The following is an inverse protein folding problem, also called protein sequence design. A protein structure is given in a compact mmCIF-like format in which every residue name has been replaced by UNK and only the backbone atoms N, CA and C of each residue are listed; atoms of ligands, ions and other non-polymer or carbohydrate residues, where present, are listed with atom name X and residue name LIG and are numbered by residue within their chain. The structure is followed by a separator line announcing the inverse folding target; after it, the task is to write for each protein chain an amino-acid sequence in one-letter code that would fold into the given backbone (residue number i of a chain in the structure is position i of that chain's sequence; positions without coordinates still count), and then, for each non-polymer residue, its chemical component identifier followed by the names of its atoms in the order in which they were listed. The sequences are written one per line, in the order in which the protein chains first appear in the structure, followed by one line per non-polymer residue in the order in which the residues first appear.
data_IF_183492764471
#
_entry.id   IF_183492764471
#
_cell.length_a   1.000
_cell.length_b   1.000
_cell.length_c   1.000
_cell.angle_alpha   90.00
_cell.angle_beta   90.00
_cell.angle_gamma   90.00
#
_symmetry.space_group_name_H-M   'P 1'
#
loop_
_entity.id
_entity.type
_entity.pdbx_description
1 polymer ?
#
# COMPACT_ATOMS: atom_id res chain seq x y z
N UNK A 1 -13.85 1.31 36.40
CA UNK A 1 -13.61 1.75 34.73
C UNK A 1 -12.26 2.31 34.24
N UNK A 2 -11.98 1.19 33.38
CA UNK A 2 -10.73 1.52 33.07
C UNK A 2 -10.98 2.00 31.20
N UNK A 3 -9.92 2.92 31.31
CA UNK A 3 -9.86 3.53 29.87
C UNK A 3 -9.23 3.04 28.97
N UNK A 4 -10.14 2.37 28.26
CA UNK A 4 -9.47 1.20 27.48
C UNK A 4 -8.86 2.23 26.17
N UNK A 5 -8.06 2.69 25.61
CA UNK A 5 -7.27 3.94 25.20
C UNK A 5 -7.92 2.96 23.35
N UNK A 6 -8.48 4.74 22.51
CA UNK A 6 -8.96 4.14 20.94
C UNK A 6 -7.55 3.24 20.29
N UNK A 7 -6.63 2.98 20.63
CA UNK A 7 -5.55 2.56 19.81
C UNK A 7 -5.23 0.98 20.11
N UNK A 8 -5.97 0.65 21.42
CA UNK A 8 -6.12 -1.15 21.79
C UNK A 8 -7.16 -1.56 21.02
N UNK A 9 -8.19 -0.95 20.84
CA UNK A 9 -9.76 -1.76 20.52
C UNK A 9 -9.24 -1.78 18.92
N UNK A 10 -8.86 -0.91 18.33
CA UNK A 10 -7.75 -0.44 16.56
C UNK A 10 -7.03 -2.07 16.98
N UNK A 11 -6.30 -2.05 17.16
CA UNK A 11 -5.47 -3.47 17.20
C UNK A 11 -5.88 -4.65 16.91
N UNK A 12 -6.94 -4.89 18.37
CA UNK A 12 -7.82 -5.60 18.07
C UNK A 12 -8.69 -6.14 16.74
N UNK A 13 -9.31 -5.43 16.61
CA UNK A 13 -10.25 -5.45 15.10
C UNK A 13 -8.96 -5.99 14.27
N UNK A 14 -7.95 -5.35 14.16
CA UNK A 14 -7.11 -5.64 12.88
C UNK A 14 -6.75 -6.82 13.23
N UNK A 15 -6.22 -7.65 13.98
CA UNK A 15 -5.49 -8.83 14.73
C UNK A 15 -7.06 -9.87 13.95
N UNK A 16 -8.18 -9.64 14.10
CA UNK A 16 -9.25 -10.92 14.37
C UNK A 16 -9.51 -10.71 12.39
N UNK A 17 -9.29 -9.55 11.57
CA UNK A 17 -9.54 -9.73 10.35
C UNK A 17 -7.82 -10.19 9.83
N UNK A 18 -6.59 -10.36 10.33
CA UNK A 18 -5.85 -10.71 9.52
C UNK A 18 -6.10 -12.50 9.76
N UNK A 19 -6.74 -12.98 10.60
CA UNK A 19 -7.00 -14.21 11.04
C UNK A 19 -7.46 -15.07 10.16
N UNK A 20 -8.77 -13.92 9.69
CA UNK A 20 -9.73 -14.81 8.85
C UNK A 20 -9.16 -14.62 7.21
N UNK A 21 -8.52 -13.91 7.07
CA UNK A 21 -7.74 -13.26 5.52
C UNK A 21 -7.02 -13.97 5.16
N UNK A 22 -5.90 -15.04 6.32
CA UNK A 22 -5.07 -16.08 6.33
C UNK A 22 -5.59 -17.53 5.96
N UNK A 23 -6.79 -17.75 6.34
CA UNK A 23 -7.33 -18.97 6.65
C UNK A 23 -8.17 -19.02 5.34
N UNK A 24 -9.09 -17.99 4.80
CA UNK A 24 -9.03 -18.20 3.41
C UNK A 24 -7.97 -18.38 1.96
N UNK A 25 -7.21 -17.93 2.60
CA UNK A 25 -5.72 -17.78 1.47
C UNK A 25 -5.05 -19.33 1.87
N UNK A 26 -5.08 -19.93 2.48
CA UNK A 26 -5.07 -20.68 2.68
C UNK A 26 -5.27 -22.11 1.66
N UNK A 27 -6.84 -22.01 1.94
CA UNK A 27 -7.66 -22.71 0.56
C UNK A 27 -6.93 -22.47 -0.95
N UNK A 28 -6.61 -21.21 -1.25
CA UNK A 28 -6.62 -21.30 -2.46
C UNK A 28 -5.31 -21.47 -3.14
N UNK A 29 -3.47 -21.76 -2.24
CA UNK A 29 -2.36 -22.03 -2.56
C UNK A 29 -2.10 -23.78 -2.59
N UNK A 30 -3.00 -24.31 -2.32
CA UNK A 30 -2.80 -25.89 -3.08
C UNK A 30 -3.30 -25.97 -4.24
N UNK A 31 -3.54 -25.39 -4.95
CA UNK A 31 -4.33 -25.88 -6.41
C UNK A 31 -3.22 -25.63 -7.94
N UNK A 32 -1.90 -24.71 -7.54
CA UNK A 32 -1.46 -24.58 -8.68
C UNK A 32 0.22 -24.51 -8.59
N UNK A 33 0.92 -25.78 -7.67
CA UNK A 33 1.96 -26.53 -8.01
C UNK A 33 3.02 -25.68 -7.60
N UNK A 34 3.25 -24.24 -7.74
CA UNK A 34 4.19 -23.16 -6.86
C UNK A 34 3.27 -22.89 -5.64
N UNK A 35 4.18 -22.82 -4.64
CA UNK A 35 3.92 -22.22 -3.04
C UNK A 35 4.54 -20.71 -2.92
N UNK A 36 3.45 -20.16 -3.11
CA UNK A 36 4.00 -19.05 -2.97
C UNK A 36 3.82 -18.99 -1.57
N UNK A 37 4.78 -18.91 -0.62
CA UNK A 37 5.25 -18.73 0.60
C UNK A 37 4.04 -18.18 1.49
N UNK A 38 3.67 -18.38 2.31
CA UNK A 38 2.26 -17.21 3.73
C UNK A 38 3.07 -16.26 3.87
N UNK A 39 4.52 -16.46 4.58
CA UNK A 39 5.63 -15.05 5.12
C UNK A 39 5.28 -13.96 3.90
N UNK A 40 4.94 -14.08 2.97
CA UNK A 40 5.50 -13.02 1.52
C UNK A 40 3.74 -12.52 1.63
N UNK A 41 3.03 -13.33 1.72
CA UNK A 41 1.53 -13.04 2.22
C UNK A 41 1.12 -12.18 3.12
N UNK A 42 1.37 -12.21 4.28
CA UNK A 42 1.36 -11.69 5.42
C UNK A 42 2.27 -10.61 5.48
N UNK A 43 3.87 -10.19 4.75
CA UNK A 43 4.08 -9.39 4.69
C UNK A 43 3.81 -8.26 3.73
N UNK A 44 2.84 -8.69 2.55
CA UNK A 44 2.06 -7.54 1.89
C UNK A 44 0.78 -7.27 2.79
N UNK A 45 0.09 -8.02 3.35
CA UNK A 45 -1.30 -7.42 4.41
C UNK A 45 -0.40 -6.60 5.04
N UNK A 46 0.52 -6.50 6.09
CA UNK A 46 1.54 -5.70 6.69
C UNK A 46 1.33 -4.52 6.25
N UNK A 47 1.76 -4.48 5.10
CA UNK A 47 2.17 -2.99 3.90
C UNK A 47 0.82 -2.35 3.82
N UNK A 48 -0.50 -3.09 3.23
CA UNK A 48 -1.14 -2.03 3.47
C UNK A 48 -1.86 -1.87 4.54
N UNK A 49 -1.74 -2.79 5.47
CA UNK A 49 -2.27 -2.08 6.82
C UNK A 49 -1.31 -1.20 7.41
N UNK A 50 -0.17 -0.62 6.92
CA UNK A 50 0.51 0.52 7.33
C UNK A 50 0.55 1.47 6.50
N UNK A 51 0.15 1.18 5.01
CA UNK A 51 -0.26 2.48 4.05
C UNK A 51 -1.70 3.08 4.71
N UNK A 52 -2.46 2.43 5.27
CA UNK A 52 -3.66 2.87 5.48
C UNK A 52 -3.51 3.57 6.73
N UNK A 53 -2.79 3.38 7.74
CA UNK A 53 -2.42 3.74 9.28
C UNK A 53 -1.37 4.87 9.01
N UNK A 54 -0.30 4.85 8.16
CA UNK A 54 0.60 6.39 7.51
C UNK A 54 -0.98 7.64 6.99
N UNK A 55 -1.91 6.86 6.29
CA UNK A 55 -3.08 8.05 5.78
C UNK A 55 -3.15 8.94 6.63
N UNK A 56 -3.97 8.02 7.86
CA UNK A 56 -4.26 8.13 9.41
C UNK A 56 -3.20 9.13 10.15
N UNK A 57 -2.09 8.69 10.28
CA UNK A 57 -1.19 9.65 10.88
C UNK A 57 -0.42 10.69 10.30
N UNK A 58 -0.43 10.77 8.88
CA UNK A 58 -0.05 11.85 8.28
C UNK A 58 -1.16 12.93 8.17
N UNK A 59 -2.47 13.02 8.18
CA UNK A 59 -3.35 13.74 8.10
C UNK A 59 -3.03 14.56 9.30
N UNK A 60 -3.06 13.43 10.55
CA UNK A 60 -3.10 13.77 11.79
C UNK A 60 -2.04 15.27 11.77
N UNK A 61 -0.88 14.76 12.16
CA UNK A 61 0.74 15.30 11.70
C UNK A 61 0.18 16.65 10.63
N UNK A 62 -0.57 16.60 9.61
CA UNK A 62 -0.62 17.89 8.89
C UNK A 62 -1.04 18.93 9.67
N UNK A 63 -2.55 18.25 10.75
CA UNK A 63 -3.60 19.15 11.33
C UNK A 63 -2.46 19.65 12.62
N UNK A 64 -1.56 19.45 13.25
CA UNK A 64 -0.80 19.77 13.91
C UNK A 64 0.30 20.56 13.24
N UNK A 65 0.38 20.21 11.87
CA UNK A 65 1.16 21.69 11.34
C UNK A 65 0.60 22.20 10.60
N UNK A 66 -0.20 23.78 11.47
CA UNK A 66 -0.57 24.07 11.00
C UNK A 66 -1.89 23.92 9.78
N UNK A 67 -2.44 22.59 9.35
CA UNK A 67 -2.99 22.07 8.22
C UNK A 67 -2.28 22.57 6.64
N UNK A 68 -1.00 21.97 7.18
CA UNK A 68 -0.12 22.28 6.11
C UNK A 68 0.14 20.67 5.86
N UNK A 69 -0.13 20.09 4.18
CA UNK A 69 -0.18 18.32 3.94
C UNK A 69 1.04 18.67 3.61
N UNK A 70 2.11 19.30 2.86
CA UNK A 70 3.05 19.41 1.81
C UNK A 70 4.17 19.48 3.36
N UNK A 71 4.48 19.50 4.32
CA UNK A 71 5.22 20.24 5.51
C UNK A 71 4.89 18.44 6.33
N UNK A 72 4.17 17.98 6.53
CA UNK A 72 3.15 16.93 7.21
C UNK A 72 4.42 15.60 6.28
N UNK A 73 4.20 15.55 5.24
CA UNK A 73 4.79 14.88 3.88
C UNK A 73 6.00 14.32 4.06
N UNK A 74 7.03 15.87 3.82
CA UNK A 74 8.04 15.68 3.97
C UNK A 74 8.91 15.47 5.02
N UNK A 75 8.16 15.41 6.43
CA UNK A 75 8.44 15.20 8.01
C UNK A 75 8.65 13.50 7.55
N UNK A 76 7.17 12.99 7.07
CA UNK A 76 7.32 11.18 7.09
C UNK A 76 7.84 11.25 6.02
N UNK A 77 8.44 11.18 5.18
CA UNK A 77 9.15 10.78 4.25
C UNK A 77 10.29 10.88 4.72
N UNK A 78 10.71 12.12 4.98
CA UNK A 78 12.20 11.84 6.56
C UNK A 78 12.51 11.64 7.09
N UNK A 79 11.65 10.85 8.09
CA UNK A 79 11.56 9.68 8.96
C UNK A 79 11.68 8.25 8.72
N UNK A 80 11.25 8.01 7.26
CA UNK A 80 10.95 6.90 6.57
C UNK A 80 12.28 6.88 5.78
N UNK A 81 13.05 8.18 5.61
CA UNK A 81 14.58 7.89 4.70
C UNK A 81 15.28 7.06 5.79
N UNK A 82 15.12 7.65 6.97
CA UNK A 82 16.01 7.81 8.44
C UNK A 82 16.22 6.35 8.78
N UNK A 83 15.00 5.96 8.55
CA UNK A 83 14.74 4.10 8.67
C UNK A 83 15.11 3.50 7.95
N UNK A 84 14.66 3.45 7.10
CA UNK A 84 15.89 2.89 5.56
C UNK A 84 17.36 3.09 5.34
N UNK A 85 17.91 4.34 5.79
CA UNK A 85 19.49 4.48 5.90
C UNK A 85 19.36 3.72 6.78
N UNK A 86 18.94 3.73 8.27
CA UNK A 86 19.77 2.26 9.63
C UNK A 86 19.43 1.66 9.23
N UNK A 87 18.30 0.61 8.44
CA UNK A 87 18.76 -0.40 7.74
C UNK A 87 19.46 -0.49 6.75
N UNK A 88 19.71 -0.35 5.97
CA UNK A 88 21.05 -0.28 4.88
C UNK A 88 22.39 -0.18 5.48
N UNK A 89 22.34 0.64 6.41
CA UNK A 89 23.88 0.34 7.31
C UNK A 89 24.36 -0.72 8.34
N UNK A 90 22.67 -1.14 8.48
CA UNK A 90 22.74 -2.72 9.49
C UNK A 90 22.97 -4.06 8.48
N UNK A 91 22.18 -3.31 7.37
CA UNK A 91 22.18 -4.87 6.41
C UNK A 91 23.01 -5.06 4.75
N UNK A 92 23.27 -3.91 4.19
CA UNK A 92 23.21 -3.82 3.33
C UNK A 92 24.82 -3.21 2.82
N UNK A 93 25.24 -3.32 1.62
CA UNK A 93 27.19 -2.86 1.31
C UNK A 93 26.38 -1.59 0.49
N UNK A 94 26.12 -0.65 1.23
CA UNK A 94 25.79 0.97 1.12
C UNK A 94 26.74 1.25 0.07
N UNK A 95 27.98 1.34 0.30
CA UNK A 95 29.15 2.05 -0.01
C UNK A 95 29.24 1.58 -1.63
N UNK A 96 29.38 -0.01 -1.91
CA UNK A 96 29.25 0.03 -3.09
C UNK A 96 27.80 0.25 -3.84
N UNK A 97 26.76 0.10 -3.55
CA UNK A 97 25.92 0.59 -4.05
C UNK A 97 25.91 1.92 -4.72
N UNK A 98 26.16 2.82 -3.69
CA UNK A 98 26.65 4.23 -4.26
C UNK A 98 27.17 4.95 -5.21
N UNK A 99 28.48 3.89 -5.31
CA UNK A 99 29.73 3.48 -6.65
C UNK A 99 28.88 3.68 -8.15
N UNK A 100 27.98 2.96 -7.82
CA UNK A 100 27.35 2.43 -9.20
C UNK A 100 26.40 3.56 -9.19
N UNK A 101 25.84 4.35 -8.42
CA UNK A 101 24.49 5.31 -8.23
C UNK A 101 24.78 6.04 -9.60
N UNK A 102 26.22 6.74 -10.26
CA UNK A 102 26.21 7.17 -11.46
C UNK A 102 25.60 6.81 -12.41
N UNK A 103 26.27 5.27 -13.00
CA UNK A 103 25.77 4.38 -14.02
C UNK A 103 23.80 4.30 -14.15
N UNK A 104 23.37 4.42 -13.37
CA UNK A 104 22.15 4.32 -13.38
C UNK A 104 21.23 5.19 -14.11
N UNK A 105 20.25 4.41 -14.62
CA UNK A 105 19.60 5.52 -15.79
C UNK A 105 18.27 6.06 -14.83
N UNK A 106 18.97 7.47 -15.11
CA UNK A 106 18.23 8.49 -14.36
C UNK A 106 16.86 8.25 -14.15
N UNK A 107 15.60 7.49 -14.75
CA UNK A 107 14.18 7.80 -14.24
C UNK A 107 14.05 6.61 -13.40
N UNK A 108 15.18 5.11 -13.31
CA UNK A 108 14.61 4.44 -12.22
C UNK A 108 14.54 5.17 -10.83
N UNK A 109 15.54 6.74 -10.65
CA UNK A 109 15.29 7.47 -9.38
C UNK A 109 14.00 7.87 -8.90
N UNK A 110 12.80 8.19 -9.67
CA UNK A 110 11.98 8.68 -9.81
C UNK A 110 10.70 7.93 -8.71
N UNK A 111 11.07 6.72 -9.13
CA UNK A 111 10.27 6.38 -7.71
C UNK A 111 10.23 6.51 -6.40
N UNK A 112 11.37 7.63 -5.90
CA UNK A 112 11.29 7.93 -4.42
C UNK A 112 10.38 9.34 -4.15
N UNK A 113 9.98 10.42 -5.86
CA UNK A 113 9.77 11.05 -6.51
C UNK A 113 7.64 10.90 -6.41
N UNK A 114 7.47 9.78 -6.95
CA UNK A 114 6.18 8.59 -7.18
C UNK A 114 5.88 8.64 -5.76
N UNK A 115 6.45 7.82 -4.94
CA UNK A 115 6.05 7.69 -3.30
C UNK A 115 5.93 8.51 -2.66
N UNK A 116 6.51 9.92 -2.72
CA UNK A 116 6.57 11.02 -2.07
C UNK A 116 5.06 11.84 -2.13
N UNK A 117 5.05 11.66 -3.52
CA UNK A 117 3.61 12.35 -4.26
C UNK A 117 1.93 11.39 -3.76
N UNK A 118 2.35 10.07 -3.60
CA UNK A 118 1.44 9.01 -2.68
C UNK A 118 1.22 9.64 -1.67
N UNK A 119 2.40 9.61 -0.93
CA UNK A 119 2.16 9.96 0.63
C UNK A 119 0.97 11.74 0.85
N UNK A 120 1.19 13.00 -0.20
CA UNK A 120 1.21 13.74 0.21
C UNK A 120 -0.72 13.98 -0.74
N UNK A 121 -0.60 12.80 -1.65
CA UNK A 121 -2.02 12.61 -1.95
C UNK A 121 -2.76 12.26 -0.87
N UNK A 122 -2.60 10.82 -0.18
CA UNK A 122 -2.98 10.80 1.10
C UNK A 122 -3.72 11.31 1.92
N UNK A 123 -2.62 12.15 2.21
CA UNK A 123 -2.60 13.36 3.21
C UNK A 123 -3.89 14.64 2.98
N UNK A 124 -4.01 14.96 1.53
CA UNK A 124 -5.04 15.61 1.15
C UNK A 124 -6.57 14.91 0.88
N UNK A 125 -6.31 13.89 0.79
CA UNK A 125 -7.69 13.30 0.30
C UNK A 125 -8.15 12.28 1.61
N UNK A 126 -7.38 12.01 2.55
CA UNK A 126 -7.91 11.26 3.28
C UNK A 126 -9.20 12.21 4.38
N UNK A 127 -9.19 13.46 4.50
CA UNK A 127 -9.79 14.14 5.19
C UNK A 127 -11.05 14.52 4.44
N UNK A 128 -11.10 14.13 2.98
CA UNK A 128 -11.93 14.86 2.37
C UNK A 128 -13.12 13.56 1.86
N UNK A 129 -12.40 12.56 1.81
CA UNK A 129 -13.13 11.58 1.10
C UNK A 129 -12.91 10.14 2.16
N UNK A 130 -13.00 10.49 3.62
CA UNK A 130 -12.33 9.01 4.35
C UNK A 130 -11.40 8.27 3.30
N UNK A 131 -10.43 7.97 4.48
CA UNK A 131 -9.40 6.68 4.18
C UNK A 131 -9.96 5.80 3.87
N UNK A 132 -10.78 5.12 3.54
CA UNK A 132 -11.38 3.92 2.84
C UNK A 132 -11.83 3.78 1.66
N UNK A 133 -12.40 5.42 1.35
CA UNK A 133 -12.86 5.37 -0.15
C UNK A 133 -11.63 6.24 -0.83
N UNK A 134 -10.48 6.49 -0.22
CA UNK A 134 -9.54 7.16 -0.83
C UNK A 134 -8.73 5.96 -1.07
N UNK A 135 -8.61 4.50 -0.60
CA UNK A 135 -7.60 3.90 -0.87
C UNK A 135 -8.07 2.95 -1.39
N UNK A 136 -9.84 2.81 -1.67
CA UNK A 136 -10.10 2.30 -2.92
C UNK A 136 -10.20 2.95 -4.10
N UNK A 137 -10.17 3.90 -4.37
CA UNK A 137 -9.79 4.63 -6.19
C UNK A 137 -8.35 4.50 -5.64
N UNK A 138 -7.19 4.37 -5.18
CA UNK A 138 -5.69 3.94 -4.98
C UNK A 138 -5.60 2.66 -5.65
N UNK A 139 -6.28 1.49 -5.07
CA UNK A 139 -5.83 1.01 -5.70
C UNK A 139 -6.61 -0.09 -6.46
N UNK A 140 -8.15 0.47 -7.23
CA UNK A 140 -8.02 0.48 -8.47
C UNK A 140 -7.11 1.25 -9.59
N UNK A 141 -6.49 2.27 -9.25
CA UNK A 141 -5.75 2.74 -10.02
C UNK A 141 -4.23 2.12 -10.12
N UNK A 142 -3.93 1.56 -8.98
CA UNK A 142 -2.76 0.43 -8.77
C UNK A 142 -2.68 -0.50 -9.43
N UNK A 143 -4.46 -1.02 -9.68
CA UNK A 143 -4.21 -2.33 -10.60
C UNK A 143 -4.36 -2.08 -11.82
N UNK A 144 -4.65 -1.08 -12.06
CA UNK A 144 -5.25 -0.64 -13.61
C UNK A 144 -3.72 -0.41 -14.09
N UNK A 145 -2.84 0.46 -13.15
CA UNK A 145 -1.60 0.62 -13.93
C UNK A 145 -0.53 -0.89 -13.65
N UNK A 146 -0.85 -1.35 -12.73
CA UNK A 146 0.12 -2.60 -12.55
C UNK A 146 -0.41 -3.55 -14.17
N UNK A 147 -1.87 -3.84 -14.31
CA UNK A 147 -2.18 -4.55 -15.07
C UNK A 147 -1.47 -3.97 -16.82
N UNK A 148 -1.53 -2.45 -16.80
CA UNK A 148 -0.70 -2.01 -18.19
C UNK A 148 0.56 -2.81 -18.18
N UNK A 149 1.64 -2.22 -17.17
CA UNK A 149 2.77 -2.18 -17.11
C UNK A 149 3.03 -3.96 -17.31
N UNK A 150 2.60 -4.88 -16.55
CA UNK A 150 2.67 -6.43 -16.88
C UNK A 150 2.19 -6.85 -18.17
N UNK A 151 1.11 -6.31 -18.99
CA UNK A 151 1.03 -7.14 -20.11
C UNK A 151 1.65 -6.51 -21.18
N UNK A 152 2.27 -5.19 -21.11
CA UNK A 152 3.40 -4.25 -21.96
C UNK A 152 4.85 -4.72 -21.60
N UNK A 153 5.24 -5.38 -20.48
CA UNK A 153 6.65 -5.35 -20.16
C UNK A 153 7.18 -3.99 -19.93
N UNK A 154 6.37 -3.26 -19.76
CA UNK A 154 6.93 -1.88 -19.27
C UNK A 154 8.03 -1.60 -18.18
N UNK A 155 8.93 -0.34 -18.03
CA UNK A 155 9.65 -0.60 -17.17
C UNK A 155 10.95 -1.54 -17.30
N UNK A 156 10.66 -2.35 -17.99
CA UNK A 156 11.84 -3.32 -18.22
C UNK A 156 11.29 -4.48 -17.53
N UNK A 157 10.16 -4.38 -16.93
CA UNK A 157 9.30 -5.71 -16.03
C UNK A 157 9.09 -6.78 -17.12
N UNK A 158 8.84 -7.99 -16.72
CA UNK A 158 9.08 -9.29 -17.48
C UNK A 158 7.63 -9.18 -18.18
N UNK A 159 7.29 -9.44 -19.25
CA UNK A 159 6.14 -9.70 -20.00
C UNK A 159 5.13 -10.64 -19.46
N UNK A 160 3.88 -10.26 -19.57
CA UNK A 160 3.18 -11.55 -18.52
C UNK A 160 1.91 -11.09 -19.57
N UNK A 161 1.26 -12.19 -20.23
CA UNK A 161 0.08 -12.55 -20.63
C UNK A 161 -1.10 -12.00 -19.92
N UNK A 162 -1.30 -11.22 -19.95
CA UNK A 162 -3.11 -10.53 -19.00
C UNK A 162 -3.80 -11.79 -19.35
N UNK A 163 -4.18 -12.67 -18.88
CA UNK A 163 -5.30 -13.99 -18.75
C UNK A 163 -6.61 -13.31 -18.54
N UNK A 164 -7.53 -13.77 -18.99
CA UNK A 164 -8.92 -13.70 -19.02
C UNK A 164 -9.38 -13.35 -17.62
N UNK A 165 -8.48 -15.17 -16.33
CA UNK A 165 -9.20 -15.03 -15.55
C UNK A 165 -7.81 -13.84 -14.13
N UNK A 166 -7.60 -12.94 -14.58
CA UNK A 166 -6.90 -11.87 -14.34
C UNK A 166 -7.87 -10.97 -14.37
N UNK A 167 -8.58 -10.70 -15.67
CA UNK A 167 -9.48 -9.77 -15.86
C UNK A 167 -10.72 -9.84 -15.01
N UNK A 168 -11.48 -10.78 -14.51
CA UNK A 168 -12.04 -11.70 -14.29
C UNK A 168 -12.18 -11.23 -13.12
N UNK A 169 -11.07 -11.74 -12.07
CA UNK A 169 -10.52 -11.45 -11.03
C UNK A 169 -10.62 -9.35 -10.51
N UNK A 170 -10.11 -8.84 -11.58
CA UNK A 170 -10.03 -7.24 -11.30
C UNK A 170 -11.35 -6.99 -11.20
N UNK A 171 -12.42 -7.27 -12.15
CA UNK A 171 -13.99 -6.97 -12.23
C UNK A 171 -14.42 -7.61 -10.93
N UNK A 172 -14.00 -8.64 -10.64
CA UNK A 172 -14.73 -9.36 -8.88
C UNK A 172 -14.28 -8.09 -7.99
N UNK A 173 -13.18 -7.96 -8.04
CA UNK A 173 -12.82 -6.82 -6.70
C UNK A 173 -12.99 -5.32 -7.06
N UNK A 174 -13.31 -4.53 -8.20
CA UNK A 174 -14.01 -3.62 -8.67
C UNK A 174 -15.70 -3.36 -8.28
N UNK A 175 -16.37 -4.95 -8.40
CA UNK A 175 -17.28 -5.20 -7.94
C UNK A 175 -17.96 -5.14 -6.30
N UNK A 176 -16.79 -6.19 -5.83
CA UNK A 176 -16.97 -6.14 -4.66
C UNK A 176 -16.80 -5.08 -3.54
N UNK A 177 -15.37 -4.37 -4.35
CA UNK A 177 -15.63 -3.03 -3.47
C UNK A 177 -16.86 -1.69 -4.14
N UNK A 178 -17.14 -2.15 -5.15
CA UNK A 178 -18.44 -0.87 -5.21
C UNK A 178 -19.86 -1.62 -4.50
N UNK A 179 -19.62 -2.73 -4.42
CA UNK A 179 -21.04 -3.08 -3.24
C UNK A 179 -20.46 -2.51 -1.87
N UNK A 180 -19.42 -2.65 -1.05
CA UNK A 180 -19.15 -2.11 -0.13
C UNK A 180 -19.20 -0.34 0.70
N UNK A 181 -19.36 0.10 -0.65
CA UNK A 181 -19.36 1.64 -0.88
C UNK A 181 -20.93 2.16 -1.06
N UNK A 182 -21.87 1.33 -2.15
CA UNK A 182 -23.00 1.68 -2.25
C UNK A 182 -24.27 0.82 -1.73
N UNK A 183 -23.98 -0.50 -0.78
CA UNK A 183 -24.30 -0.97 0.10
C UNK A 183 -25.48 -0.51 0.77
N UNK A 184 -24.89 0.68 1.35
CA UNK A 184 -25.94 1.67 2.45
C UNK A 184 -26.87 2.32 2.08
N UNK A 185 -26.71 2.74 0.96
CA UNK A 185 -27.37 3.18 -0.35
C UNK A 185 -28.59 2.69 -0.92
N UNK A 186 -28.30 1.44 -1.41
CA UNK A 186 -28.84 0.49 -2.05
C UNK A 186 -29.81 -0.42 -0.65
N UNK A 187 -29.63 -0.18 0.24
CA UNK A 187 -30.42 -1.51 1.52
C UNK A 187 -31.34 -0.34 2.18
N UNK A 188 -31.11 1.28 2.24
CA UNK A 188 -31.93 2.16 2.35
C UNK A 188 -32.43 2.96 1.28
#
# INVERSE_FOLDING_TARGET
MLFISPCVITISKISNCLKSVIQFSGSFYLLKGKTMSLPYILIALIAGTALASQAAINSKLAQAMLGQPLVSAFISFASGTIALLLLCLWKADLSASLRELPNVEPWKLIGGVLGAGLVLTTILLAPKLGITNMLFFIIVGQLCAAAVIDHFGLLGMAQRSFQLSQFIGLLIIACGLGFYFFGNKIVN
#
